data_IF_739633540449
#
_entry.id   IF_739633540449
#
_cell.length_a   1.000
_cell.length_b   1.000
_cell.length_c   1.000
_cell.angle_alpha   90.00
_cell.angle_beta   90.00
_cell.angle_gamma   90.00
#
_symmetry.space_group_name_H-M   'P 1'
#
loop_
_entity.id
_entity.type
_entity.pdbx_description
1 polymer ?
#
# COMPACT_ATOMS: atom_id res chain seq x y z
N UNK A 1 15.26 46.07 -27.22
CA UNK A 1 14.34 45.10 -27.18
C UNK A 1 14.74 43.80 -26.78
N UNK A 2 15.29 43.16 -25.84
CA UNK A 2 15.82 41.76 -25.47
C UNK A 2 15.44 41.35 -24.39
N UNK A 3 14.34 42.19 -23.41
CA UNK A 3 14.11 41.75 -22.21
C UNK A 3 12.76 40.95 -22.26
N UNK A 4 11.53 40.90 -23.49
CA UNK A 4 10.51 39.84 -23.30
C UNK A 4 10.44 38.31 -23.52
N UNK A 5 11.98 37.85 -24.09
CA UNK A 5 11.92 36.41 -24.42
C UNK A 5 12.58 35.92 -23.21
N UNK A 6 13.12 36.42 -21.96
CA UNK A 6 13.46 35.77 -20.59
C UNK A 6 11.81 35.73 -20.19
N UNK A 7 10.82 36.59 -20.23
CA UNK A 7 9.59 35.82 -19.51
C UNK A 7 9.12 34.62 -19.99
N UNK A 8 9.02 34.86 -21.06
CA UNK A 8 8.08 33.83 -22.07
C UNK A 8 9.17 32.59 -21.63
N UNK A 9 10.43 32.30 -21.38
CA UNK A 9 10.83 31.18 -20.83
C UNK A 9 10.75 30.14 -19.71
N UNK A 10 10.27 31.66 -18.45
CA UNK A 10 9.62 31.35 -16.97
C UNK A 10 8.20 30.27 -17.15
N UNK A 11 7.91 30.54 -18.12
CA UNK A 11 6.43 29.93 -17.96
C UNK A 11 6.05 28.37 -18.53
N UNK A 12 7.33 28.21 -19.00
CA UNK A 12 7.89 26.46 -19.65
C UNK A 12 8.39 25.54 -18.54
N UNK A 13 8.95 26.23 -17.52
CA UNK A 13 9.50 25.42 -16.37
C UNK A 13 8.60 25.05 -15.30
N UNK A 14 7.52 25.30 -15.07
CA UNK A 14 7.06 25.48 -14.01
C UNK A 14 5.55 24.04 -14.34
N UNK A 15 6.16 23.69 -14.93
CA UNK A 15 4.58 21.96 -15.07
C UNK A 15 5.43 21.36 -14.67
N UNK A 16 6.89 20.82 -14.30
CA UNK A 16 6.62 19.70 -13.35
C UNK A 16 7.01 19.55 -11.72
N UNK A 17 6.55 18.97 -10.97
CA UNK A 17 6.14 18.66 -9.93
C UNK A 17 4.93 18.63 -9.41
N UNK A 18 4.03 17.77 -9.86
CA UNK A 18 2.61 17.29 -9.57
C UNK A 18 2.07 15.71 -9.74
N UNK A 19 3.00 14.86 -9.68
CA UNK A 19 2.95 13.74 -9.55
C UNK A 19 3.22 13.15 -8.07
N UNK A 20 2.09 13.11 -7.57
CA UNK A 20 2.75 12.17 -5.88
C UNK A 20 1.87 11.24 -6.66
N UNK A 21 2.86 9.91 -6.68
CA UNK A 21 2.83 8.79 -6.89
C UNK A 21 1.77 8.41 -5.89
N UNK A 22 1.29 8.00 -6.03
CA UNK A 22 -0.20 6.63 -5.52
C UNK A 22 0.24 5.75 -6.24
N UNK A 23 0.83 4.60 -5.42
CA UNK A 23 1.39 3.29 -5.53
C UNK A 23 0.63 2.78 -6.89
N UNK A 24 1.27 2.63 -7.71
CA UNK A 24 1.40 2.83 -9.25
C UNK A 24 0.39 1.84 -9.83
N UNK A 25 -0.23 1.42 -9.83
CA UNK A 25 -1.62 0.82 -10.21
C UNK A 25 -1.20 -0.08 -11.52
N UNK A 26 -1.08 1.50 -12.12
CA UNK A 26 -0.42 0.82 -13.65
C UNK A 26 1.08 -0.07 -14.04
N UNK A 27 1.72 0.03 -13.02
CA UNK A 27 3.09 -1.08 -12.80
C UNK A 27 2.69 -2.00 -12.70
N UNK A 28 2.03 -2.20 -11.88
CA UNK A 28 1.53 -3.69 -11.00
C UNK A 28 0.81 -4.51 -12.41
N UNK A 29 -0.33 -3.91 -12.77
CA UNK A 29 -0.83 -4.12 -14.06
C UNK A 29 0.28 -4.78 -15.43
N UNK A 30 1.41 -3.77 -15.68
CA UNK A 30 2.69 -4.15 -16.67
C UNK A 30 3.13 -5.61 -16.17
N UNK A 31 3.53 -5.48 -14.83
CA UNK A 31 4.14 -6.90 -14.01
C UNK A 31 3.46 -8.07 -13.86
N UNK A 32 1.92 -7.84 -13.67
CA UNK A 32 1.58 -9.18 -13.65
C UNK A 32 1.59 -9.49 -15.26
N UNK A 33 0.84 -9.02 -16.32
CA UNK A 33 0.30 -9.00 -17.67
C UNK A 33 1.82 -9.84 -17.84
N UNK A 34 2.98 -8.91 -17.72
CA UNK A 34 4.34 -9.85 -18.53
C UNK A 34 4.28 -11.63 -18.21
N UNK A 35 3.35 -12.09 -17.16
CA UNK A 35 3.68 -13.55 -17.24
C UNK A 35 2.79 -14.11 -18.14
N UNK A 36 1.91 -13.54 -18.90
CA UNK A 36 1.30 -14.03 -20.05
C UNK A 36 2.39 -15.22 -20.53
N UNK A 37 1.91 -16.60 -21.16
CA UNK A 37 2.76 -17.00 -22.03
C UNK A 37 3.82 -17.76 -21.18
N UNK A 38 4.17 -17.27 -20.23
CA UNK A 38 5.07 -17.78 -19.05
C UNK A 38 3.88 -19.58 -18.30
N UNK A 39 5.05 -20.59 -17.76
CA UNK A 39 4.63 -21.78 -17.31
C UNK A 39 3.97 -21.71 -15.74
N UNK A 40 3.53 -22.09 -15.53
CA UNK A 40 2.85 -22.33 -14.38
C UNK A 40 3.76 -22.31 -13.28
N UNK A 41 4.75 -23.46 -13.59
CA UNK A 41 5.93 -23.72 -12.65
C UNK A 41 6.58 -22.54 -12.07
N UNK A 42 7.17 -21.96 -13.66
CA UNK A 42 7.71 -20.59 -13.21
C UNK A 42 7.44 -19.81 -12.48
N UNK A 43 5.84 -19.72 -12.40
CA UNK A 43 5.38 -18.45 -11.38
C UNK A 43 5.26 -19.18 -10.26
N UNK A 44 4.91 -20.52 -9.86
CA UNK A 44 5.18 -21.00 -8.78
C UNK A 44 6.29 -21.20 -8.05
N UNK A 45 7.66 -20.96 -8.70
CA UNK A 45 8.78 -21.24 -8.27
C UNK A 45 8.94 -19.36 -8.23
N UNK A 46 9.06 -18.55 -8.56
CA UNK A 46 9.15 -17.04 -8.33
C UNK A 46 8.17 -16.69 -7.58
N UNK A 47 7.07 -17.24 -7.33
CA UNK A 47 6.01 -16.02 -6.18
C UNK A 47 5.66 -17.16 -5.39
N UNK A 48 5.68 -18.70 -5.39
CA UNK A 48 5.37 -19.38 -4.13
C UNK A 48 3.88 -20.20 -4.70
N UNK A 49 4.42 -20.88 -3.52
CA UNK A 49 2.77 -21.87 -3.81
C UNK A 49 1.23 -20.63 -3.81
N UNK A 50 0.07 -20.93 -4.56
CA UNK A 50 -0.65 -19.93 -4.30
C UNK A 50 -1.88 -20.22 -3.23
N UNK A 51 -2.78 -19.32 -2.60
CA UNK A 51 -3.06 -19.51 -1.64
C UNK A 51 -5.04 -20.36 -2.17
N UNK A 52 -5.17 -20.88 -3.20
CA UNK A 52 -6.16 -21.20 -3.27
C UNK A 52 -5.78 -21.44 -4.96
N UNK A 53 -6.35 -22.87 -5.54
CA UNK A 53 -6.49 -23.34 -6.50
C UNK A 53 -7.58 -23.79 -7.28
N UNK A 54 -8.44 -23.24 -8.01
CA UNK A 54 -9.85 -23.49 -8.43
C UNK A 54 -10.11 -23.98 -10.23
N UNK A 55 -10.24 -24.82 -10.25
CA UNK A 55 -10.71 -25.28 -11.71
C UNK A 55 -12.10 -24.53 -12.32
N UNK A 56 -12.00 -23.24 -13.50
CA UNK A 56 -12.81 -23.00 -13.96
C UNK A 56 -13.86 -23.80 -15.02
N UNK A 57 -14.81 -23.43 -15.23
CA UNK A 57 -15.88 -24.28 -16.31
C UNK A 57 -15.48 -24.53 -17.49
N UNK A 58 -14.09 -23.75 -18.35
CA UNK A 58 -13.77 -24.06 -19.42
C UNK A 58 -12.31 -24.95 -18.97
N UNK A 59 -12.07 -25.58 -17.82
CA UNK A 59 -11.33 -26.41 -17.37
C UNK A 59 -9.79 -26.03 -17.02
N UNK A 60 -9.63 -24.70 -17.06
CA UNK A 60 -8.86 -23.36 -17.03
C UNK A 60 -8.51 -23.67 -15.24
N UNK A 61 -7.35 -23.65 -14.92
CA UNK A 61 -7.08 -23.29 -13.24
C UNK A 61 -7.01 -21.91 -13.48
N UNK A 62 -7.29 -20.98 -11.82
CA UNK A 62 -7.29 -19.70 -11.59
C UNK A 62 -6.07 -20.42 -10.26
N UNK A 63 -5.50 -19.85 -10.20
CA UNK A 63 -4.30 -19.50 -9.38
C UNK A 63 -4.27 -18.05 -8.47
N UNK A 64 -4.66 -18.32 -7.42
CA UNK A 64 -4.94 -16.96 -5.93
C UNK A 64 -3.94 -16.69 -5.44
N UNK A 65 -3.25 -15.29 -5.26
CA UNK A 65 -2.43 -14.59 -4.26
C UNK A 65 -3.14 -14.36 -3.83
N UNK A 66 -2.89 -13.47 -2.23
CA UNK A 66 -3.34 -12.84 -1.66
C UNK A 66 -1.98 -12.20 -0.90
N UNK A 67 -2.13 -10.61 -0.25
CA UNK A 67 -1.69 -10.08 0.12
C UNK A 67 -2.41 -8.90 1.31
N UNK A 68 -1.90 -9.16 2.66
CA UNK A 68 -2.52 -7.65 3.64
C UNK A 68 -1.43 -7.68 4.01
N UNK A 69 -1.55 -6.23 4.43
CA UNK A 69 -0.44 -5.37 5.58
C UNK A 69 -1.63 -4.57 6.11
N UNK A 70 -1.32 -4.56 7.14
CA UNK A 70 -2.01 -3.77 8.57
C UNK A 70 -0.97 -3.28 9.54
N UNK A 71 -1.75 -1.91 9.21
CA UNK A 71 -0.52 -0.23 9.28
C UNK A 71 -1.23 -0.07 10.94
N UNK A 72 -0.54 -0.11 11.59
CA UNK A 72 -0.90 0.70 12.93
C UNK A 72 -0.73 2.03 12.86
N UNK A 73 -1.37 3.00 13.50
CA UNK A 73 -0.91 4.46 13.32
C UNK A 73 -1.14 4.77 14.58
N UNK A 74 -0.26 5.81 15.50
CA UNK A 74 -0.78 5.92 16.86
C UNK A 74 -0.82 7.98 16.28
N UNK A 75 -2.06 8.00 16.58
CA UNK A 75 -3.07 9.01 16.52
C UNK A 75 -2.50 10.09 17.97
N UNK A 76 -1.68 10.98 17.88
CA UNK A 76 -1.34 11.99 18.46
C UNK A 76 -3.05 12.74 18.84
N UNK A 77 -3.96 12.61 19.89
CA UNK A 77 -4.61 13.30 19.86
C UNK A 77 -4.21 14.50 20.50
N UNK A 78 -3.28 15.72 19.69
CA UNK A 78 -3.21 16.62 20.76
C UNK A 78 -4.45 17.60 21.55
N UNK A 79 -5.21 17.20 21.97
CA UNK A 79 -6.13 17.50 22.76
C UNK A 79 -5.39 18.85 23.65
N UNK A 80 -6.05 20.32 23.47
CA UNK A 80 -5.78 21.25 24.01
C UNK A 80 -6.39 20.92 25.43
N UNK A 81 -5.49 20.58 26.61
CA UNK A 81 -5.37 20.85 27.87
C UNK A 81 -5.95 22.39 28.33
N UNK A 82 -7.23 22.01 28.95
CA UNK A 82 -7.61 23.70 29.19
C UNK A 82 -6.87 23.45 30.92
N UNK A 83 -6.25 24.55 31.34
CA UNK A 83 -5.80 24.09 32.67
C UNK A 83 -6.86 24.55 33.51
N UNK A 84 -7.01 23.32 34.08
CA UNK A 84 -8.31 23.56 35.71
C UNK A 84 -7.45 23.75 36.53
N UNK A 85 -6.88 24.93 36.63
CA UNK A 85 -6.26 25.25 38.16
C UNK A 85 -7.15 25.04 39.43
N UNK A 86 -6.67 23.57 40.04
CA UNK A 86 -7.30 23.75 41.12
C UNK A 86 -6.75 24.20 42.31
N UNK A 87 -6.58 25.68 42.74
CA UNK A 87 -5.84 25.80 44.00
C UNK A 87 -6.09 25.04 45.37
N UNK A 88 -5.34 25.07 45.64
CA UNK A 88 -5.17 23.79 47.05
C UNK A 88 -4.64 25.12 47.97
N UNK A 89 -5.36 24.98 49.30
CA UNK A 89 -5.11 26.24 49.80
C UNK A 89 -3.80 25.94 50.98
N UNK A 90 -3.09 24.60 50.93
CA UNK A 90 -2.01 24.30 51.59
C UNK A 90 -0.82 23.81 50.74
N UNK A 91 0.48 24.50 51.01
CA UNK A 91 1.49 24.46 50.35
C UNK A 91 2.34 24.98 49.38
N UNK A 92 3.21 25.72 49.15
CA UNK A 92 3.84 27.04 49.06
C UNK A 92 4.88 26.26 48.01
N UNK A 93 4.18 25.06 47.04
CA UNK A 93 5.57 24.45 45.93
C UNK A 93 4.85 24.18 45.21
N UNK A 94 5.63 25.02 44.10
CA UNK A 94 5.00 24.76 42.43
C UNK A 94 5.46 23.58 42.01
N UNK A 95 4.79 22.48 42.44
CA UNK A 95 4.69 21.49 41.40
C UNK A 95 3.78 21.06 40.52
N UNK A 96 3.89 21.33 38.98
CA UNK A 96 2.18 21.26 38.51
C UNK A 96 2.68 19.49 38.19
N UNK A 97 1.85 18.44 38.87
CA UNK A 97 1.75 17.69 38.32
C UNK A 97 0.73 16.86 37.26
N UNK A 98 1.17 17.28 35.99
CA UNK A 98 0.03 17.35 35.06
C UNK A 98 0.45 16.15 34.42
N UNK A 99 -0.23 15.09 35.02
CA UNK A 99 -0.32 13.69 34.53
C UNK A 99 -1.61 13.14 33.51
N UNK A 100 -1.48 13.82 32.24
CA UNK A 100 -2.86 13.54 31.24
C UNK A 100 -2.90 11.85 31.06
N UNK A 101 -3.83 11.44 30.92
CA UNK A 101 -4.10 10.24 30.59
C UNK A 101 -4.02 10.52 28.61
N UNK A 102 -3.41 10.24 28.16
CA UNK A 102 -3.20 10.19 26.81
C UNK A 102 -3.71 8.41 26.53
N UNK A 103 -5.36 9.14 25.69
CA UNK A 103 -6.00 7.71 25.55
C UNK A 103 -5.53 8.16 23.79
N UNK A 104 -4.57 7.03 24.02
CA UNK A 104 -4.02 6.45 22.53
C UNK A 104 -5.29 5.95 21.99
N UNK A 105 -5.86 6.30 21.13
CA UNK A 105 -6.66 5.64 20.05
C UNK A 105 -5.95 5.24 19.02
N UNK A 106 -5.73 3.80 19.40
CA UNK A 106 -4.89 2.93 17.97
C UNK A 106 -5.81 2.75 16.95
N UNK A 107 -5.36 3.42 15.86
CA UNK A 107 -6.36 3.05 14.69
C UNK A 107 -5.62 2.31 13.50
N UNK A 108 -6.11 1.39 13.26
CA UNK A 108 -5.63 -0.67 12.16
C UNK A 108 -6.44 -0.01 10.87
N UNK A 109 -5.47 0.39 9.95
CA UNK A 109 -5.69 0.39 8.48
C UNK A 109 -5.51 -1.03 7.86
N UNK A 110 -6.30 -1.64 7.38
CA UNK A 110 -5.99 -3.29 6.41
C UNK A 110 -5.95 -2.67 5.06
N UNK A 111 -4.34 -2.76 4.40
CA UNK A 111 -4.15 -2.93 3.05
C UNK A 111 -4.22 -4.28 2.43
N UNK A 112 -4.53 -4.80 1.23
CA UNK A 112 -4.55 -6.08 0.74
C UNK A 112 -4.10 -5.72 -0.57
N UNK A 113 -4.01 -7.12 -1.73
CA UNK A 113 -4.04 -7.27 -2.98
C UNK A 113 -4.29 -8.77 -3.07
N UNK A 114 -4.98 -8.85 -4.24
CA UNK A 114 -5.65 -10.26 -4.59
C UNK A 114 -4.71 -10.26 -6.13
N UNK A 115 -3.78 -11.04 -6.39
CA UNK A 115 -3.67 -11.23 -8.04
C UNK A 115 -4.50 -13.05 -8.58
N UNK A 116 -4.54 -12.98 -9.27
CA UNK A 116 -5.02 -14.16 -9.89
C UNK A 116 -4.42 -14.15 -11.41
N UNK A 117 -4.05 -15.51 -11.44
CA UNK A 117 -3.26 -15.90 -13.28
C UNK A 117 -4.24 -17.30 -13.27
N UNK A 118 -5.03 -17.10 -14.83
CA UNK A 118 -5.77 -17.98 -15.56
C UNK A 118 -4.40 -18.74 -16.14
N UNK A 119 -4.77 -20.13 -15.87
CA UNK A 119 -3.94 -20.86 -16.71
C UNK A 119 -4.34 -22.30 -17.45
N UNK A 120 -4.06 -21.90 -18.72
CA UNK A 120 -4.88 -23.09 -19.65
C UNK A 120 -4.23 -24.69 -19.64
N UNK A 121 -4.95 -25.08 -19.94
CA UNK A 121 -4.88 -26.98 -20.09
C UNK A 121 -3.15 -27.65 -20.23
N UNK A 122 -2.42 -26.25 -20.66
CA UNK A 122 -1.49 -26.63 -21.39
C UNK A 122 -0.16 -26.28 -20.47
N UNK A 123 -0.64 -25.96 -19.15
CA UNK A 123 -0.17 -25.31 -17.80
C UNK A 123 0.75 -24.09 -18.00
N UNK A 124 0.00 -23.46 -19.48
CA UNK A 124 0.11 -21.82 -19.67
C UNK A 124 -0.50 -20.53 -18.52
N UNK A 125 0.05 -19.77 -18.68
CA UNK A 125 -0.36 -18.34 -17.97
C UNK A 125 -0.94 -17.66 -19.17
N UNK A 126 -2.40 -17.76 -19.44
CA UNK A 126 -3.48 -17.00 -20.43
C UNK A 126 -3.83 -15.54 -20.15
N UNK A 127 -3.89 -15.55 -18.80
CA UNK A 127 -4.43 -14.43 -18.14
C UNK A 127 -4.21 -13.50 -17.33
N UNK A 128 -3.92 -12.64 -16.51
CA UNK A 128 -3.58 -12.12 -14.97
C UNK A 128 -4.50 -10.72 -14.90
N UNK A 129 -5.15 -10.98 -13.65
CA UNK A 129 -6.23 -9.91 -13.18
C UNK A 129 -5.51 -9.76 -11.40
N UNK A 130 -6.25 -8.40 -11.01
CA UNK A 130 -5.49 -8.36 -9.40
C UNK A 130 -6.70 -6.89 -9.14
N UNK A 131 -6.85 -6.99 -7.66
CA UNK A 131 -8.00 -6.07 -7.30
C UNK A 131 -7.51 -6.51 -5.89
N UNK A 132 -7.88 -4.82 -5.20
CA UNK A 132 -7.32 -4.32 -3.59
C UNK A 132 -6.55 -2.88 -3.79
N UNK A 133 -6.34 -2.73 -2.73
CA UNK A 133 -5.89 -1.20 -2.51
C UNK A 133 -4.42 -0.99 -2.34
N UNK A 134 -3.53 -1.97 -2.66
CA UNK A 134 -2.17 -1.95 -2.58
C UNK A 134 -1.48 -2.96 -3.12
N UNK A 135 -1.67 -3.20 -4.68
CA UNK A 135 -1.60 -3.47 -5.18
C UNK A 135 0.02 -3.13 -5.87
N UNK A 136 1.32 -3.77 -5.75
CA UNK A 136 2.33 -3.03 -5.73
C UNK A 136 3.84 -3.90 -6.59
N UNK A 137 3.98 -3.43 -7.46
CA UNK A 137 5.31 -4.01 -8.51
C UNK A 137 6.45 -4.29 -7.70
N UNK A 138 6.89 -3.61 -6.41
CA UNK A 138 8.01 -3.57 -6.30
C UNK A 138 9.09 -5.12 -6.02
N UNK A 139 9.99 -5.21 -6.89
CA UNK A 139 10.95 -6.40 -6.95
C UNK A 139 10.96 -7.07 -5.30
N UNK A 140 11.17 -5.96 -4.03
CA UNK A 140 11.23 -6.64 -2.36
C UNK A 140 10.28 -7.36 -2.08
N UNK A 141 9.29 -6.82 -2.79
CA UNK A 141 8.04 -7.05 -1.83
C UNK A 141 7.25 -8.24 -3.09
N UNK A 142 7.74 -8.75 -3.91
CA UNK A 142 6.93 -9.92 -5.12
C UNK A 142 7.26 -11.12 -4.68
N UNK A 143 8.96 -11.11 -3.92
CA UNK A 143 9.29 -12.45 -3.50
C UNK A 143 9.34 -12.90 -2.17
N UNK A 144 8.34 -12.21 -1.40
CA UNK A 144 8.56 -12.95 -0.02
C UNK A 144 6.48 -13.03 0.36
N UNK A 145 5.76 -13.48 -0.80
CA UNK A 145 4.17 -13.59 -0.82
C UNK A 145 4.28 -14.95 -0.90
N UNK A 146 4.49 -15.96 -0.63
CA UNK A 146 3.63 -17.05 -0.29
C UNK A 146 4.07 -17.17 1.73
N UNK A 147 2.94 -16.80 2.20
CA UNK A 147 2.64 -17.19 3.98
C UNK A 147 1.87 -16.41 4.72
N UNK A 148 0.30 -16.62 4.39
CA UNK A 148 -1.11 -16.40 5.47
C UNK A 148 0.08 -17.18 6.67
N UNK A 149 0.01 -16.02 7.93
CA UNK A 149 0.07 -16.51 9.22
C UNK A 149 -1.04 -16.42 9.50
#
# INVERSE_FOLDING_TARGET
MYVKKILQFSVLFSTAFLLFGCGNTKNYSMAVNSWQGAPKSALVHTWGQPIDETTLKNGNELYTYRTVEKIKFEKNNDVPVIPTGRVNPQQNTNGMLSHSPSSIAEQNETFWCNTEFEINKMGMIVNARFDGNNCVASKAKAQKRAFVG
#
